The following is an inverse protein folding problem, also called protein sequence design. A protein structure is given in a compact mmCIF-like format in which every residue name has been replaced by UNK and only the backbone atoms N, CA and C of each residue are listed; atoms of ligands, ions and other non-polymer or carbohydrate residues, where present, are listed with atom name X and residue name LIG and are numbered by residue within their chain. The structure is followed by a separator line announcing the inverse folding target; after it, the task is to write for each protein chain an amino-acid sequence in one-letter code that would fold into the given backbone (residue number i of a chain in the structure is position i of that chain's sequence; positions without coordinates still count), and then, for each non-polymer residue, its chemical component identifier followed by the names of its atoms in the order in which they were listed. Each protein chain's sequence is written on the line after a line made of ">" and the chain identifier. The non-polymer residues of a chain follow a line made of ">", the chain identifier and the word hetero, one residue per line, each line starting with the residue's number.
data_IF_146235566125
#
_entry.id   IF_146235566125
#
_cell.length_a   1.000
_cell.length_b   1.000
_cell.length_c   1.000
_cell.angle_alpha   90.00
_cell.angle_beta   90.00
_cell.angle_gamma   90.00
#
_symmetry.space_group_name_H-M   'P 1'
#
loop_
_entity.id
_entity.type
_entity.pdbx_description
1 polymer ?
#
# COMPACT_ATOMS: atom_id res chain seq x y z
N UNK A 1 97.61 38.62 5.98
CA UNK A 1 96.83 40.04 6.63
C UNK A 1 96.43 40.48 5.67
N UNK A 2 94.85 40.46 5.38
CA UNK A 2 94.44 40.15 6.52
C UNK A 2 92.19 40.17 6.30
N UNK A 3 91.44 39.08 6.88
CA UNK A 3 90.00 38.41 6.70
C UNK A 3 89.20 39.70 6.58
N UNK A 4 88.01 38.56 6.73
CA UNK A 4 86.55 39.59 7.09
C UNK A 4 85.59 40.16 5.89
N UNK A 5 84.62 40.04 5.94
CA UNK A 5 83.43 39.18 6.14
C UNK A 5 82.11 39.96 5.58
N UNK A 6 81.10 39.54 4.90
CA UNK A 6 79.80 39.52 5.03
C UNK A 6 79.25 39.98 3.58
N UNK A 7 78.12 40.01 3.56
CA UNK A 7 76.57 39.04 4.13
C UNK A 7 75.87 38.23 3.01
N UNK A 8 75.19 37.53 3.44
CA UNK A 8 73.83 36.76 2.70
C UNK A 8 72.64 36.67 3.45
N UNK A 9 71.67 37.60 2.34
CA UNK A 9 70.37 37.93 2.52
C UNK A 9 69.96 36.33 3.32
N UNK A 10 68.22 36.65 4.01
CA UNK A 10 67.76 35.57 4.65
C UNK A 10 66.48 34.94 3.41
N UNK A 11 67.16 34.01 2.63
CA UNK A 11 65.91 32.83 1.67
C UNK A 11 64.80 33.03 2.55
N UNK A 12 63.89 33.26 2.43
CA UNK A 12 62.15 33.45 2.29
C UNK A 12 61.83 31.98 1.51
N UNK A 13 61.86 31.16 2.43
CA UNK A 13 60.83 29.69 1.55
C UNK A 13 59.18 30.05 2.31
N UNK A 14 58.67 30.64 0.59
CA UNK A 14 57.55 30.51 0.67
C UNK A 14 56.82 29.42 -0.12
N UNK A 15 56.38 28.17 1.11
CA UNK A 15 55.82 27.57 0.99
C UNK A 15 54.86 27.02 1.39
N UNK A 16 53.66 27.01 0.03
CA UNK A 16 52.30 26.92 0.03
C UNK A 16 52.23 26.37 -1.28
N UNK A 17 52.57 24.76 -1.19
CA UNK A 17 52.48 23.89 -2.11
C UNK A 17 53.40 22.33 -1.24
N UNK A 18 52.43 22.14 -0.51
CA UNK A 18 52.77 20.66 0.06
C UNK A 18 52.86 19.53 -0.57
N UNK A 19 52.10 19.27 -1.71
CA UNK A 19 51.85 18.28 -2.41
C UNK A 19 52.71 18.55 -4.04
N UNK A 20 53.28 17.82 -4.73
CA UNK A 20 53.37 17.78 -6.26
C UNK A 20 51.78 17.40 -6.65
N UNK A 21 51.66 17.94 -7.66
CA UNK A 21 50.21 17.30 -8.20
C UNK A 21 50.62 15.74 -8.71
N UNK A 22 49.86 15.01 -8.29
CA UNK A 22 50.16 13.31 -8.29
C UNK A 22 49.28 13.44 -9.51
N UNK A 23 50.55 12.58 -10.18
CA UNK A 23 50.42 12.43 -11.80
C UNK A 23 49.20 11.26 -12.28
N UNK A 24 49.06 10.64 -10.88
CA UNK A 24 47.80 9.60 -11.12
C UNK A 24 46.66 10.15 -10.87
N UNK A 25 46.26 11.43 -10.20
CA UNK A 25 44.97 11.96 -10.42
C UNK A 25 44.77 12.27 -11.92
N UNK A 26 44.33 11.11 -12.81
CA UNK A 26 43.71 11.81 -14.15
C UNK A 26 42.40 12.83 -14.10
N UNK A 27 42.44 13.61 -14.60
CA UNK A 27 41.46 14.31 -14.10
C UNK A 27 40.70 14.36 -15.82
N UNK A 28 39.89 12.92 -17.12
CA UNK A 28 39.32 14.10 -18.19
C UNK A 28 38.06 13.57 -17.59
N UNK A 29 36.93 14.94 -16.78
CA UNK A 29 35.52 14.47 -17.69
C UNK A 29 35.51 15.04 -19.15
N UNK A 30 35.65 14.35 -19.65
CA UNK A 30 35.79 14.73 -21.57
C UNK A 30 33.84 14.71 -21.47
N UNK A 31 32.89 15.05 -21.63
CA UNK A 31 31.96 15.73 -21.85
C UNK A 31 32.04 15.54 -23.54
N UNK A 32 32.16 14.07 -23.89
CA UNK A 32 32.22 14.20 -25.54
C UNK A 32 30.96 14.45 -25.96
N UNK A 33 30.76 14.98 -26.94
CA UNK A 33 29.00 15.35 -27.37
C UNK A 33 28.37 14.01 -27.43
N UNK A 34 28.91 12.58 -28.22
CA UNK A 34 28.40 11.58 -28.41
C UNK A 34 28.41 10.95 -27.06
N UNK A 35 29.02 11.28 -25.82
CA UNK A 35 28.34 10.41 -24.86
C UNK A 35 27.36 11.22 -23.84
N UNK A 36 26.85 12.80 -23.87
CA UNK A 36 26.27 13.05 -23.45
C UNK A 36 25.30 12.51 -24.21
N UNK A 37 24.67 12.68 -25.58
CA UNK A 37 23.85 11.95 -26.58
C UNK A 37 23.59 10.71 -26.09
N UNK A 38 24.33 10.02 -25.71
CA UNK A 38 24.03 7.77 -25.35
C UNK A 38 23.37 8.34 -23.96
N UNK A 39 23.87 9.32 -23.12
CA UNK A 39 23.01 9.43 -21.38
C UNK A 39 21.53 10.49 -21.20
N UNK A 40 21.63 10.86 -22.23
CA UNK A 40 20.74 11.83 -23.15
C UNK A 40 19.65 10.71 -23.44
N UNK A 41 19.52 10.04 -24.54
CA UNK A 41 18.42 8.73 -24.72
C UNK A 41 18.60 7.80 -24.06
N UNK A 42 19.52 7.26 -22.77
CA UNK A 42 19.07 6.20 -21.31
C UNK A 42 18.54 6.94 -20.42
N UNK A 43 18.35 8.54 -20.42
CA UNK A 43 17.36 9.38 -19.70
C UNK A 43 16.12 9.67 -20.63
N UNK A 44 15.79 9.40 -21.50
CA UNK A 44 14.71 9.34 -22.26
C UNK A 44 13.85 8.31 -22.08
N UNK A 45 14.49 7.28 -22.39
CA UNK A 45 14.00 5.35 -22.42
C UNK A 45 13.55 5.38 -20.69
N UNK A 46 14.35 5.62 -20.05
CA UNK A 46 14.03 5.73 -18.10
C UNK A 46 12.87 6.07 -17.90
N UNK A 47 12.83 7.51 -18.38
CA UNK A 47 11.53 8.47 -18.19
C UNK A 47 10.24 8.34 -18.53
N UNK A 48 10.22 7.64 -20.23
CA UNK A 48 9.43 6.82 -20.60
C UNK A 48 8.72 5.53 -19.97
N UNK A 49 9.86 4.65 -19.16
CA UNK A 49 9.82 3.44 -18.43
C UNK A 49 8.84 3.75 -17.27
N UNK A 50 9.34 4.84 -16.38
CA UNK A 50 8.58 5.21 -15.46
C UNK A 50 7.49 6.03 -15.69
N UNK A 51 7.16 6.76 -16.56
CA UNK A 51 5.82 7.42 -17.35
C UNK A 51 4.93 6.37 -17.42
N UNK A 52 4.93 5.01 -18.13
CA UNK A 52 4.22 4.02 -17.92
C UNK A 52 4.51 3.26 -17.02
N UNK A 53 4.58 2.89 -15.92
CA UNK A 53 4.51 2.77 -14.69
C UNK A 53 3.92 3.28 -14.04
N UNK A 54 3.99 4.59 -13.73
CA UNK A 54 3.30 5.98 -13.25
C UNK A 54 1.34 5.43 -14.00
N UNK A 55 1.76 5.38 -15.11
CA UNK A 55 0.10 5.64 -15.82
C UNK A 55 -0.51 4.38 -15.69
N UNK A 56 0.23 2.94 -15.68
CA UNK A 56 -0.57 1.83 -15.50
C UNK A 56 -0.83 1.47 -13.86
N UNK A 57 -0.27 2.48 -13.37
CA UNK A 57 -0.54 2.55 -11.52
C UNK A 57 -1.98 3.34 -11.26
N UNK A 58 -1.86 4.32 -11.99
CA UNK A 58 -3.05 5.37 -11.55
C UNK A 58 -4.36 4.93 -12.24
N UNK A 59 -3.85 4.04 -13.68
CA UNK A 59 -5.31 3.60 -14.40
C UNK A 59 -5.64 2.05 -13.56
N UNK A 60 -5.16 1.37 -12.44
CA UNK A 60 -5.30 0.43 -11.70
C UNK A 60 -6.05 1.08 -10.44
N UNK A 61 -5.70 2.20 -10.23
CA UNK A 61 -6.03 3.36 -8.73
C UNK A 61 -7.53 3.98 -9.65
N UNK A 62 -7.69 4.29 -10.90
CA UNK A 62 -8.93 5.02 -11.23
C UNK A 62 -9.86 4.64 -11.69
N UNK A 63 -9.68 3.32 -12.93
CA UNK A 63 -10.11 2.58 -13.53
C UNK A 63 -11.00 1.46 -12.82
N UNK A 64 -10.03 0.80 -11.67
CA UNK A 64 -10.37 -0.09 -10.86
C UNK A 64 -11.13 -0.34 -9.76
N UNK A 65 -11.22 0.98 -8.86
CA UNK A 65 -11.45 1.71 -8.05
C UNK A 65 -13.16 1.14 -8.17
N UNK A 66 -13.57 0.93 -9.39
CA UNK A 66 -15.19 1.14 -9.81
C UNK A 66 -15.62 -0.19 -9.69
N UNK A 67 -14.54 -0.94 -10.57
CA UNK A 67 -14.93 -2.40 -10.95
C UNK A 67 -14.26 -3.81 -10.14
N UNK A 68 -13.21 -3.60 -9.41
CA UNK A 68 -12.48 -4.51 -8.05
C UNK A 68 -13.28 -3.69 -7.03
N UNK A 69 -14.04 -2.88 -6.67
CA UNK A 69 -15.19 -2.53 -5.52
C UNK A 69 -16.71 -3.09 -6.18
N UNK A 70 -17.21 -3.21 -7.32
CA UNK A 70 -18.34 -3.99 -7.55
C UNK A 70 -17.51 -5.56 -7.39
N UNK A 71 -16.74 -6.30 -7.53
CA UNK A 71 -15.99 -7.56 -7.56
C UNK A 71 -16.05 -7.86 -6.26
N UNK A 72 -15.70 -6.91 -5.17
CA UNK A 72 -15.22 -7.45 -3.26
C UNK A 72 -16.53 -7.66 -3.22
N UNK A 73 -17.84 -6.48 -3.05
CA UNK A 73 -19.01 -6.73 -3.21
C UNK A 73 -19.68 -7.66 -3.25
N UNK A 74 -19.24 -9.13 -4.47
CA UNK A 74 -19.50 -10.06 -4.78
C UNK A 74 -18.45 -11.33 -3.74
N UNK A 75 -17.53 -10.73 -3.61
CA UNK A 75 -16.91 -11.64 -3.16
C UNK A 75 -16.55 -12.02 -1.89
N UNK A 76 -17.43 -11.59 -1.17
CA UNK A 76 -18.12 -11.59 0.39
C UNK A 76 -18.54 -13.20 0.72
N UNK A 77 -17.75 -13.77 0.95
CA UNK A 77 -17.78 -15.14 1.13
C UNK A 77 -18.63 -15.31 2.74
N UNK A 78 -20.36 -15.54 2.52
CA UNK A 78 -20.68 -15.03 4.07
C UNK A 78 -20.85 -16.72 4.43
N UNK A 79 -19.98 -17.21 5.78
CA UNK A 79 -19.87 -18.43 6.52
C UNK A 79 -20.91 -18.74 7.01
N UNK A 80 -21.85 -19.03 6.45
CA UNK A 80 -23.19 -19.42 7.66
C UNK A 80 -22.71 -20.61 8.35
N UNK A 81 -22.90 -20.19 9.76
CA UNK A 81 -22.69 -21.15 10.42
C UNK A 81 -24.44 -22.75 10.65
N UNK A 82 -24.17 -23.40 9.62
CA UNK A 82 -25.30 -24.42 10.02
C UNK A 82 -25.51 -25.16 11.10
N UNK A 83 -25.97 -24.98 12.10
CA UNK A 83 -26.35 -25.35 13.28
C UNK A 83 -26.59 -26.77 13.13
N UNK A 84 -25.55 -27.90 13.26
CA UNK A 84 -26.08 -28.90 13.05
C UNK A 84 -27.12 -29.88 13.67
N UNK A 85 -27.97 -30.20 13.39
CA UNK A 85 -29.30 -30.88 13.81
C UNK A 85 -28.77 -32.03 14.92
N UNK A 86 -29.28 -31.58 16.49
CA UNK A 86 -29.01 -32.53 17.40
C UNK A 86 -29.81 -33.99 17.37
N UNK A 87 -29.75 -34.97 17.45
CA UNK A 87 -30.08 -36.08 17.36
C UNK A 87 -31.33 -36.21 18.20
N UNK A 88 -32.33 -36.81 18.26
CA UNK A 88 -33.86 -37.01 19.42
C UNK A 88 -33.19 -37.76 20.58
N UNK A 89 -33.61 -37.34 21.56
CA UNK A 89 -33.25 -38.23 23.00
C UNK A 89 -34.65 -39.25 22.96
N UNK A 90 -33.81 -40.84 23.06
CA UNK A 90 -35.18 -41.44 22.89
C UNK A 90 -35.04 -41.93 24.06
N UNK A 91 -36.41 -42.59 24.64
CA UNK A 91 -36.49 -43.61 25.82
C UNK A 91 -36.18 -44.98 25.57
N UNK A 92 -35.80 -45.33 26.60
CA UNK A 92 -35.73 -47.12 26.32
C UNK A 92 -36.82 -48.03 25.49
N UNK A 93 -38.07 -47.33 25.07
CA UNK A 93 -39.14 -47.65 24.37
C UNK A 93 -38.97 -46.97 23.04
N UNK A 94 -38.02 -46.30 23.22
CA UNK A 94 -37.78 -45.84 21.19
C UNK A 94 -38.77 -44.40 21.08
N UNK A 95 -39.30 -44.47 22.19
CA UNK A 95 -40.24 -42.54 22.62
C UNK A 95 -38.81 -41.71 22.41
N UNK A 96 -39.46 -40.62 21.52
CA UNK A 96 -38.75 -39.38 21.25
C UNK A 96 -39.34 -38.57 23.11
N UNK A 97 -38.23 -38.24 24.09
CA UNK A 97 -38.21 -37.45 24.74
C UNK A 97 -38.32 -35.72 24.77
N UNK A 98 -36.86 -35.70 23.72
CA UNK A 98 -36.42 -34.15 23.11
C UNK A 98 -36.66 -34.16 21.93
N UNK A 99 -37.29 -33.42 20.94
CA UNK A 99 -36.89 -33.65 19.69
C UNK A 99 -36.60 -32.09 19.16
N UNK A 100 -36.01 -31.67 18.03
CA UNK A 100 -35.41 -30.14 17.52
C UNK A 100 -36.57 -30.13 16.78
N UNK A 101 -37.12 -29.08 16.99
CA UNK A 101 -37.98 -28.43 16.31
C UNK A 101 -37.34 -26.72 15.46
N UNK A 102 -37.21 -26.89 14.16
CA UNK A 102 -36.83 -25.56 13.22
C UNK A 102 -37.44 -24.13 13.96
N UNK A 103 -36.53 -23.61 13.79
CA UNK A 103 -36.39 -22.01 14.54
C UNK A 103 -36.74 -21.34 13.26
N UNK A 104 -36.88 -20.05 12.89
CA UNK A 104 -37.10 -19.39 11.51
C UNK A 104 -36.27 -17.94 12.65
N UNK A 105 -34.79 -17.79 12.02
CA UNK A 105 -34.28 -16.54 12.83
C UNK A 105 -34.11 -15.72 11.61
N UNK A 106 -34.42 -14.68 12.01
CA UNK A 106 -34.46 -13.49 10.84
C UNK A 106 -32.93 -12.39 11.48
N UNK A 107 -31.86 -12.21 10.47
CA UNK A 107 -31.31 -11.51 10.67
C UNK A 107 -31.16 -10.05 9.99
N UNK A 108 -30.75 -8.99 10.37
CA UNK A 108 -30.17 -7.58 9.82
C UNK A 108 -29.05 -7.31 9.82
N UNK A 109 -27.87 -6.61 8.97
CA UNK A 109 -27.18 -6.08 9.48
C UNK A 109 -26.81 -4.77 9.08
N UNK A 110 -26.31 -3.90 10.46
CA UNK A 110 -26.98 -2.57 10.61
C UNK A 110 -26.77 -1.75 9.22
N UNK A 111 -25.14 -2.71 8.54
CA UNK A 111 -24.58 -1.83 7.61
C UNK A 111 -25.66 -1.48 6.33
N UNK A 112 -27.05 -2.23 5.98
CA UNK A 112 -27.49 -2.61 5.18
C UNK A 112 -28.94 -1.37 5.26
N UNK A 113 -28.80 -0.82 6.46
CA UNK A 113 -29.95 0.03 7.09
C UNK A 113 -29.67 1.63 6.47
N UNK A 114 -30.67 2.32 6.00
CA UNK A 114 -29.94 4.22 5.80
C UNK A 114 -29.65 4.47 6.61
N UNK A 115 -28.53 5.35 7.16
CA UNK A 115 -27.66 5.96 8.30
C UNK A 115 -28.64 7.12 8.51
N UNK A 116 -29.71 7.44 7.81
CA UNK A 116 -30.41 8.43 8.72
C UNK A 116 -31.44 7.69 9.66
N UNK A 117 -31.40 8.21 10.97
CA UNK A 117 -32.03 7.88 12.33
C UNK A 117 -33.68 7.67 11.65
N UNK A 118 -34.21 8.81 10.83
CA UNK A 118 -35.90 8.89 10.79
C UNK A 118 -35.96 7.49 9.63
N UNK A 119 -34.84 7.58 8.91
CA UNK A 119 -35.52 6.18 7.73
C UNK A 119 -35.17 4.65 8.68
N UNK A 120 -34.08 4.79 9.12
CA UNK A 120 -33.78 3.41 10.07
C UNK A 120 -34.99 2.95 10.95
N UNK A 121 -35.65 3.97 11.64
CA UNK A 121 -36.33 3.84 12.21
C UNK A 121 -37.91 3.16 11.63
N UNK A 122 -38.10 3.90 10.47
CA UNK A 122 -38.90 3.75 9.65
C UNK A 122 -39.13 2.00 9.35
N UNK A 123 -38.10 1.70 8.79
CA UNK A 123 -37.95 0.38 8.16
C UNK A 123 -37.62 -0.52 9.36
N UNK A 124 -37.46 -0.49 10.34
CA UNK A 124 -37.12 -1.29 11.68
C UNK A 124 -38.71 -1.71 12.20
N UNK A 125 -39.67 -0.81 11.89
CA UNK A 125 -41.03 -0.84 12.21
C UNK A 125 -41.86 -1.36 11.73
N UNK A 126 -41.35 -1.25 10.31
CA UNK A 126 -41.99 -2.22 9.01
C UNK A 126 -41.60 -3.36 9.12
N UNK A 127 -40.36 -3.84 9.14
CA UNK A 127 -39.86 -5.19 9.69
C UNK A 127 -40.60 -5.84 10.68
N UNK A 128 -40.59 -5.10 11.91
CA UNK A 128 -41.48 -5.67 12.78
C UNK A 128 -42.95 -5.62 12.92
N UNK A 129 -43.73 -4.87 12.14
CA UNK A 129 -44.95 -5.09 11.46
C UNK A 129 -45.02 -6.64 10.64
N UNK A 130 -44.04 -6.90 9.79
CA UNK A 130 -44.25 -8.27 9.18
C UNK A 130 -43.75 -9.44 9.61
N UNK A 131 -42.95 -9.38 11.07
CA UNK A 131 -42.64 -10.56 11.76
C UNK A 131 -43.50 -10.75 13.09
N UNK A 132 -44.76 -9.49 13.24
CA UNK A 132 -45.19 -9.60 14.10
C UNK A 132 -44.92 -9.09 15.71
N UNK A 133 -44.01 -8.64 15.64
CA UNK A 133 -42.71 -8.28 16.63
C UNK A 133 -42.96 -7.22 17.04
N UNK A 134 -43.24 -7.11 18.66
CA UNK A 134 -42.80 -5.35 19.34
C UNK A 134 -41.55 -4.64 18.59
N UNK A 135 -41.58 -3.41 18.14
CA UNK A 135 -40.11 -2.91 17.67
C UNK A 135 -39.80 -1.96 19.01
#
# INVERSE_FOLDING_TARGET
>A
MSSTTGARPPRRLRRTEFLPPDERVEVPYRFTPRLALRVGVLGLLALAVFAVLLFRLWALQVLSGTHYLAQAQNNQIRTVRIEAPRGPIVDWHGRPIVTNAPGTIVRIWPQDLPKTWTRQLAELRRLATVLKMTP
#
